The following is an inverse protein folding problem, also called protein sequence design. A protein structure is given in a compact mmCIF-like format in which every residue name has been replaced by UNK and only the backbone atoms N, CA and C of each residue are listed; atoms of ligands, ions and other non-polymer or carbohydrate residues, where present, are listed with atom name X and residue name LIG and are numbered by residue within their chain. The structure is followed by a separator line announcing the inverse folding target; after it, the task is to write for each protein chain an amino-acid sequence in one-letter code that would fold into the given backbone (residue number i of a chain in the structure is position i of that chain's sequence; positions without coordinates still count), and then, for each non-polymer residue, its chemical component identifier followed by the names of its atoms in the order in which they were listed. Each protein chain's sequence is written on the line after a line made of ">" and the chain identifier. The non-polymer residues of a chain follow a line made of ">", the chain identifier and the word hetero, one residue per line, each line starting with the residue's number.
data_IF_018510488042
#
_entry.id   IF_018510488042
#
_cell.length_a   1.000
_cell.length_b   1.000
_cell.length_c   1.000
_cell.angle_alpha   90.00
_cell.angle_beta   90.00
_cell.angle_gamma   90.00
#
_symmetry.space_group_name_H-M   'P 1'
#
loop_
_entity.id
_entity.type
_entity.pdbx_description
1 polymer ?
#
# COMPACT_ATOMS: atom_id res chain seq x y z
N UNK A 1 9.78 -28.46 -46.84
CA UNK A 1 9.93 -27.17 -45.62
C UNK A 1 8.93 -25.87 -45.64
N UNK A 2 7.91 -26.04 -44.90
CA UNK A 2 6.81 -24.45 -45.29
C UNK A 2 6.91 -24.16 -43.90
N UNK A 3 7.42 -22.69 -43.60
CA UNK A 3 8.05 -22.28 -41.80
C UNK A 3 6.25 -21.25 -41.31
N UNK A 4 6.04 -22.50 -40.14
CA UNK A 4 4.80 -21.53 -39.64
C UNK A 4 5.33 -20.04 -39.03
N UNK A 5 4.43 -19.21 -39.84
CA UNK A 5 4.46 -17.47 -38.84
C UNK A 5 3.25 -17.49 -38.52
N UNK A 6 4.54 -17.68 -36.95
CA UNK A 6 3.68 -17.30 -35.42
C UNK A 6 2.73 -16.07 -35.71
N UNK A 7 1.79 -16.00 -35.45
CA UNK A 7 0.97 -14.54 -35.68
C UNK A 7 1.08 -13.76 -34.03
N UNK A 8 2.34 -13.06 -33.88
CA UNK A 8 2.43 -12.62 -32.22
C UNK A 8 1.24 -11.87 -32.15
N UNK A 9 0.29 -11.92 -31.50
CA UNK A 9 -0.95 -10.79 -30.93
C UNK A 9 0.37 -9.89 -30.08
N UNK A 10 0.11 -8.68 -31.06
CA UNK A 10 -0.06 -7.49 -30.40
C UNK A 10 -0.78 -7.14 -29.68
N UNK A 11 0.08 -6.89 -28.34
CA UNK A 11 -0.95 -6.43 -27.05
C UNK A 11 -1.33 -4.66 -27.59
N UNK A 12 -2.55 -4.36 -28.03
CA UNK A 12 -2.76 -2.96 -28.04
C UNK A 12 -2.00 -2.10 -27.23
N UNK A 13 -0.79 -1.39 -27.67
CA UNK A 13 -0.87 0.04 -26.78
C UNK A 13 -1.86 0.69 -26.36
N UNK A 14 -1.51 1.32 -25.65
CA UNK A 14 -2.99 1.82 -24.34
C UNK A 14 -2.33 3.15 -25.51
N UNK A 15 -3.06 3.79 -26.04
CA UNK A 15 -3.34 5.40 -26.61
C UNK A 15 -3.24 6.15 -25.62
N UNK A 16 -2.17 7.06 -25.05
CA UNK A 16 -1.89 7.91 -24.18
C UNK A 16 -3.10 9.08 -24.66
N UNK A 17 -4.51 8.70 -24.10
CA UNK A 17 -5.18 10.19 -24.02
C UNK A 17 -5.35 10.88 -23.29
N UNK A 18 -4.66 12.15 -23.83
CA UNK A 18 -4.50 13.00 -23.69
C UNK A 18 -5.76 13.64 -22.65
N UNK A 19 -6.86 12.91 -21.85
CA UNK A 19 -7.15 13.47 -20.97
C UNK A 19 -6.67 13.17 -19.56
N UNK A 20 -6.16 14.67 -18.91
CA UNK A 20 -5.80 14.33 -17.63
C UNK A 20 -6.68 13.98 -16.30
N UNK A 21 -7.16 13.10 -16.06
CA UNK A 21 -7.97 12.20 -14.91
C UNK A 21 -7.56 12.87 -13.64
N UNK A 22 -6.54 13.22 -13.85
CA UNK A 22 -5.78 14.23 -12.62
C UNK A 22 -4.76 14.94 -12.65
N UNK A 23 -5.40 16.32 -12.78
CA UNK A 23 -4.63 17.01 -13.28
C UNK A 23 -4.59 18.03 -12.33
N UNK A 24 -2.93 18.40 -11.52
CA UNK A 24 -2.79 18.93 -10.04
C UNK A 24 -2.28 20.52 -10.29
N UNK A 25 -2.28 21.18 -11.89
CA UNK A 25 -1.96 22.27 -11.82
C UNK A 25 -2.98 23.48 -12.28
N UNK A 26 -4.47 22.03 -12.95
CA UNK A 26 -5.28 23.08 -13.44
C UNK A 26 -6.43 22.98 -11.99
N UNK A 27 -6.49 22.12 -11.54
CA UNK A 27 -7.48 22.46 -10.33
C UNK A 27 -6.93 21.98 -8.68
N UNK A 28 -7.26 23.03 -8.03
CA UNK A 28 -7.12 23.30 -6.57
C UNK A 28 -7.25 21.57 -5.58
N UNK A 29 -8.50 21.23 -5.98
CA UNK A 29 -9.17 19.92 -5.12
C UNK A 29 -7.34 18.98 -5.57
N UNK A 30 -7.50 18.46 -7.36
CA UNK A 30 -6.66 17.63 -7.07
C UNK A 30 -4.72 18.26 -6.18
N UNK A 31 -4.78 19.42 -6.31
CA UNK A 31 -3.54 19.76 -5.48
C UNK A 31 -3.29 20.01 -3.75
N UNK A 32 -4.62 19.70 -3.38
CA UNK A 32 -5.10 19.67 -2.06
C UNK A 32 -4.85 18.11 -1.71
N UNK A 33 -5.58 17.37 -2.97
CA UNK A 33 -5.19 15.56 -2.45
C UNK A 33 -3.73 14.98 -2.37
N UNK A 34 -3.01 15.72 -3.51
CA UNK A 34 -2.14 15.34 -3.42
C UNK A 34 -0.72 15.61 -2.39
N UNK A 35 -1.11 17.41 -1.54
CA UNK A 35 -0.39 18.08 -0.73
C UNK A 35 -0.67 17.23 0.82
N UNK A 36 -2.41 16.49 0.66
CA UNK A 36 -2.57 15.73 1.91
C UNK A 36 -1.99 14.38 1.96
N UNK A 37 -2.06 13.74 0.99
CA UNK A 37 -1.52 12.47 0.61
C UNK A 37 0.01 12.30 1.23
N UNK A 38 0.65 13.10 0.43
CA UNK A 38 1.89 13.23 0.55
C UNK A 38 2.30 13.70 1.98
N UNK A 39 1.61 14.24 2.62
CA UNK A 39 2.16 14.86 4.00
C UNK A 39 1.87 13.74 5.01
N UNK A 40 0.97 13.10 4.88
CA UNK A 40 0.34 11.83 5.40
C UNK A 40 1.08 10.71 4.91
N UNK A 41 1.89 10.17 4.05
CA UNK A 41 2.92 9.59 3.53
C UNK A 41 4.23 9.79 4.46
N UNK A 42 4.74 10.97 3.98
CA UNK A 42 5.65 11.37 4.82
C UNK A 42 5.65 11.65 6.11
N UNK A 43 4.85 11.38 6.61
CA UNK A 43 4.56 11.55 8.26
C UNK A 43 5.07 10.25 8.88
N UNK A 44 5.20 9.15 8.09
CA UNK A 44 5.59 7.33 8.54
C UNK A 44 6.57 7.46 8.78
N UNK A 45 7.09 6.50 10.57
CA UNK A 45 7.89 6.76 10.18
C UNK A 45 8.78 5.10 9.96
N UNK A 46 7.88 4.47 9.39
CA UNK A 46 8.51 2.93 8.99
C UNK A 46 8.01 2.39 7.66
N UNK A 47 8.80 1.58 6.84
CA UNK A 47 7.91 1.15 5.51
C UNK A 47 6.49 0.78 5.22
N UNK A 48 6.36 -0.31 6.36
CA UNK A 48 4.94 -0.67 6.38
C UNK A 48 3.77 0.19 6.32
N UNK A 49 3.44 1.53 7.39
CA UNK A 49 2.84 2.01 7.58
C UNK A 49 2.68 3.15 6.13
N UNK A 50 3.97 3.48 5.64
CA UNK A 50 3.76 4.13 3.87
C UNK A 50 3.57 4.01 2.68
N UNK A 51 3.45 2.28 3.32
CA UNK A 51 3.03 1.09 2.08
C UNK A 51 1.69 1.67 1.90
N UNK A 52 1.01 0.90 3.69
CA UNK A 52 -0.33 1.19 3.62
C UNK A 52 -0.74 2.69 3.54
N UNK A 53 -0.16 3.71 3.23
CA UNK A 53 -0.87 5.11 3.37
C UNK A 53 -0.48 5.67 2.10
N UNK A 54 0.23 4.76 0.97
CA UNK A 54 0.09 4.75 -0.30
C UNK A 54 -0.78 3.85 -0.99
N UNK A 55 -1.43 2.78 -0.35
CA UNK A 55 -2.05 2.34 -0.83
C UNK A 55 -3.88 2.55 -0.39
N UNK A 56 -4.08 3.52 0.74
CA UNK A 56 -5.07 4.10 0.89
C UNK A 56 -5.27 5.55 -0.33
N UNK A 57 -4.26 6.53 -0.65
CA UNK A 57 -3.94 7.11 -1.01
C UNK A 57 -4.58 6.88 -2.73
N UNK A 58 -3.65 5.65 -3.07
CA UNK A 58 -4.55 5.35 -4.30
C UNK A 58 -6.02 4.59 -4.39
N UNK A 59 -6.76 4.14 -3.19
CA UNK A 59 -7.76 3.63 -3.36
C UNK A 59 -8.86 5.14 -3.11
N UNK A 60 -8.69 5.77 -2.46
CA UNK A 60 -9.32 7.37 -2.10
C UNK A 60 -9.25 7.63 -3.76
N UNK A 61 -8.09 7.69 -4.56
CA UNK A 61 -8.38 8.21 -5.69
C UNK A 61 -9.07 7.39 -6.91
N UNK A 62 -8.45 6.51 -6.71
CA UNK A 62 -9.42 5.61 -7.69
C UNK A 62 -11.41 5.61 -7.34
N UNK A 63 -11.56 5.43 -6.32
CA UNK A 63 -12.86 6.10 -5.76
C UNK A 63 -13.07 6.95 -6.46
N UNK A 64 -12.39 8.45 -5.70
CA UNK A 64 -13.03 9.63 -6.54
C UNK A 64 -13.01 10.28 -7.66
N UNK A 65 -12.18 9.63 -8.53
CA UNK A 65 -11.66 9.99 -10.04
C UNK A 65 -11.24 8.77 -10.98
N UNK A 66 -11.49 7.99 -10.52
CA UNK A 66 -11.55 6.57 -11.44
C UNK A 66 -10.09 6.42 -11.79
N UNK A 67 -10.24 4.82 -12.22
CA UNK A 67 -9.02 4.30 -12.40
C UNK A 67 -7.59 4.98 -13.10
N UNK A 68 -8.14 5.94 -14.32
CA UNK A 68 -7.69 6.65 -15.05
C UNK A 68 -7.03 7.73 -14.65
N UNK A 69 -6.88 8.22 -13.00
CA UNK A 69 -6.55 9.93 -12.46
C UNK A 69 -5.54 8.63 -11.91
N UNK A 70 -5.12 7.33 -11.04
CA UNK A 70 -4.27 6.99 -10.55
C UNK A 70 -2.39 7.63 -11.20
N UNK A 71 -2.30 7.42 -12.21
CA UNK A 71 -1.17 7.80 -13.22
C UNK A 71 -0.61 9.17 -13.02
N UNK A 72 -2.00 10.08 -13.05
CA UNK A 72 -1.28 11.27 -12.96
C UNK A 72 -1.67 12.03 -11.69
N UNK A 73 -2.14 11.02 -10.46
CA UNK A 73 -1.66 11.36 -9.16
C UNK A 73 -0.54 11.04 -8.75
N UNK A 74 0.14 9.67 -9.12
CA UNK A 74 1.50 9.40 -8.85
C UNK A 74 2.61 10.05 -9.62
N UNK A 75 2.32 10.73 -10.83
CA UNK A 75 3.33 11.62 -11.06
C UNK A 75 3.23 13.34 -10.29
N UNK A 76 2.11 13.57 -9.98
CA UNK A 76 1.79 14.81 -9.00
C UNK A 76 2.79 14.67 -8.09
N UNK A 77 2.55 13.25 -6.98
CA UNK A 77 2.83 12.48 -5.79
C UNK A 77 4.36 12.34 -5.95
N UNK A 78 5.40 12.11 -6.76
CA UNK A 78 6.37 11.69 -7.08
C UNK A 78 7.11 13.29 -7.25
N UNK A 79 6.66 13.93 -8.06
CA UNK A 79 7.04 15.41 -8.33
C UNK A 79 7.48 15.97 -6.70
N UNK A 80 6.21 15.97 -5.81
CA UNK A 80 6.44 16.58 -4.84
C UNK A 80 7.15 16.00 -3.96
N UNK A 81 7.50 14.84 -3.76
CA UNK A 81 8.65 13.73 -2.47
C UNK A 81 10.16 14.51 -3.58
N UNK A 82 10.00 15.07 -4.98
CA UNK A 82 11.60 14.63 -5.50
C UNK A 82 12.08 16.18 -4.97
N UNK A 83 11.39 17.21 -4.71
CA UNK A 83 11.40 18.82 -4.44
C UNK A 83 11.71 18.55 -2.75
N UNK A 84 11.74 17.80 -2.06
CA UNK A 84 11.65 17.66 -0.75
C UNK A 84 12.65 16.52 -0.31
N UNK A 85 13.34 15.74 -1.26
CA UNK A 85 14.52 14.36 -1.12
C UNK A 85 14.26 13.32 -0.54
N UNK A 86 12.54 13.26 -0.66
CA UNK A 86 11.98 12.07 0.05
C UNK A 86 12.37 10.55 -0.40
N UNK A 87 13.56 10.13 -0.63
CA UNK A 87 13.82 9.09 -1.55
C UNK A 87 13.28 8.12 -1.39
N UNK A 88 12.73 7.72 -0.17
CA UNK A 88 12.08 5.91 0.10
C UNK A 88 10.51 5.95 -0.15
N UNK A 89 9.82 7.28 -0.23
CA UNK A 89 8.17 7.02 -1.32
C UNK A 89 8.68 7.07 -2.55
N UNK A 90 9.71 7.85 -3.29
CA UNK A 90 10.16 8.16 -4.69
C UNK A 90 10.72 6.92 -4.88
N UNK A 91 10.84 5.78 -4.47
CA UNK A 91 11.44 4.41 -4.98
C UNK A 91 10.06 3.50 -4.10
N UNK A 92 8.94 3.57 -3.67
CA UNK A 92 8.17 2.93 -3.35
C UNK A 92 7.10 3.18 -4.84
N UNK A 93 6.74 4.60 -5.20
CA UNK A 93 6.12 5.07 -6.19
C UNK A 93 6.61 4.25 -7.21
N UNK A 94 8.21 4.32 -7.89
CA UNK A 94 8.74 4.28 -8.72
C UNK A 94 8.49 2.29 -8.45
N UNK A 95 8.62 1.81 -7.51
CA UNK A 95 8.39 0.30 -7.56
C UNK A 95 6.70 0.01 -7.74
N UNK A 96 6.49 0.44 -7.41
CA UNK A 96 4.09 0.17 -7.75
C UNK A 96 4.30 0.88 -9.32
N UNK A 97 5.20 1.83 -10.08
CA UNK A 97 4.51 2.05 -11.49
C UNK A 97 5.14 1.03 -12.23
N UNK A 98 6.56 0.51 -11.55
CA UNK A 98 7.15 -0.84 -12.66
C UNK A 98 6.19 -1.79 -12.50
N UNK A 99 5.81 -2.57 -11.13
CA UNK A 99 5.32 -3.81 -10.85
C UNK A 99 3.50 -3.51 -10.74
N UNK A 100 3.23 -2.94 -10.83
CA UNK A 100 1.70 -2.79 -10.90
C UNK A 100 0.97 -3.11 -9.15
N UNK A 101 1.94 -3.36 -7.90
CA UNK A 101 1.74 -3.95 -7.38
C UNK A 101 2.05 -3.11 -5.89
N UNK A 102 1.83 -2.83 -4.81
CA UNK A 102 2.91 -2.35 -3.93
C UNK A 102 3.63 -3.35 -3.21
N UNK A 103 4.54 -3.48 -2.69
CA UNK A 103 5.96 -4.58 -1.81
C UNK A 103 4.82 -4.81 -0.71
N UNK A 104 4.80 -6.50 -1.26
CA UNK A 104 4.47 -7.00 0.08
C UNK A 104 6.05 -6.98 1.45
N UNK A 105 6.57 -6.28 2.48
CA UNK A 105 6.66 -6.49 3.34
C UNK A 105 7.11 -7.81 4.59
N UNK A 106 7.63 -9.17 4.42
CA UNK A 106 7.03 -9.73 5.23
C UNK A 106 6.92 -9.23 6.74
N UNK A 107 5.53 -9.22 7.07
CA UNK A 107 5.16 -9.05 8.62
C UNK A 107 6.04 -9.83 9.45
N UNK A 108 7.23 -9.51 10.26
CA UNK A 108 7.78 -10.59 10.99
C UNK A 108 6.70 -11.49 11.63
N UNK A 109 6.99 -12.79 11.34
CA UNK A 109 5.85 -13.81 11.93
C UNK A 109 5.80 -13.49 13.39
N UNK A 110 4.43 -13.11 14.05
CA UNK A 110 4.28 -13.55 15.22
C UNK A 110 3.68 -15.07 15.82
N UNK A 111 4.69 -15.51 15.16
CA UNK A 111 4.99 -16.76 16.00
C UNK A 111 5.69 -16.95 17.28
N UNK A 112 5.02 -16.55 18.21
CA UNK A 112 6.22 -15.91 19.56
C UNK A 112 5.09 -15.25 20.72
N UNK A 113 3.68 -15.81 20.78
CA UNK A 113 2.90 -15.35 21.80
C UNK A 113 1.54 -15.57 22.26
N UNK A 114 1.31 -16.78 22.09
CA UNK A 114 0.13 -17.26 22.49
C UNK A 114 0.25 -17.92 23.83
N UNK A 115 -0.06 -16.62 25.08
CA UNK A 115 -0.86 -16.60 26.10
C UNK A 115 -2.08 -17.72 26.50
N UNK A 116 -1.53 -18.98 26.74
CA UNK A 116 -2.06 -19.95 27.04
C UNK A 116 -2.38 -20.00 28.60
N UNK A 117 -3.40 -19.32 28.67
CA UNK A 117 -3.89 -18.92 30.40
C UNK A 117 -4.22 -20.18 30.27
N UNK A 118 -3.55 -21.39 31.32
CA UNK A 118 -3.31 -22.50 31.50
C UNK A 118 -4.83 -22.51 32.69
N UNK A 119 -5.89 -23.21 32.52
CA UNK A 119 -6.88 -23.43 33.53
C UNK A 119 -6.22 -24.58 34.31
N UNK A 120 -6.07 -24.32 35.19
CA UNK A 120 -6.21 -25.80 35.90
C UNK A 120 -7.57 -25.50 37.19
N UNK A 121 -8.67 -26.14 36.75
CA UNK A 121 -8.97 -27.35 37.66
C UNK A 121 -8.90 -27.83 38.31
N UNK A 122 -9.29 -27.35 39.67
CA UNK A 122 -10.05 -28.00 39.93
C UNK A 122 -10.05 -29.44 40.70
N UNK A 123 -9.53 -29.53 41.96
CA UNK A 123 -9.43 -30.97 42.66
C UNK A 123 -9.91 -30.04 44.26
N UNK A 124 -10.97 -31.48 44.47
CA UNK A 124 -12.24 -31.25 45.96
C UNK A 124 -10.88 -32.12 46.88
N UNK A 125 -10.80 -31.52 47.91
CA UNK A 125 -10.53 -33.27 48.80
C UNK A 125 -10.94 -32.33 50.49
N UNK A 126 -11.99 -32.96 50.94
CA UNK A 126 -12.02 -33.18 52.46
C UNK A 126 -11.15 -34.27 53.31
N UNK A 127 -10.42 -33.88 53.74
CA UNK A 127 -10.40 -34.77 55.18
C UNK A 127 -10.08 -34.00 56.39
N UNK A 128 -10.21 -34.29 57.65
CA UNK A 128 -10.35 -34.30 59.30
C UNK A 128 -8.63 -34.38 59.56
N UNK A 129 -8.72 -33.60 60.67
CA UNK A 129 -8.07 -33.87 61.75
C UNK A 129 -7.62 -33.19 62.68
N UNK A 130 -7.55 -33.53 63.97
CA UNK A 130 -8.07 -33.10 65.42
C UNK A 130 -6.34 -32.34 65.91
N UNK A 131 -6.67 -31.72 67.39
CA UNK A 131 -5.83 -31.34 68.13
C UNK A 131 -4.22 -30.62 68.07
N UNK A 132 -4.27 -29.95 68.93
CA UNK A 132 -3.63 -29.24 70.05
C UNK A 132 -4.17 -28.35 71.01
#
# INVERSE_FOLDING_TARGET
>A
MSASKSNKLRKPARKKTNNPAFDSKLWPVHAMIVSRSASHIASTLSAQPRINALAEALAEVAQDFGDDAIDGFLIALKSWFVQREYGAAIELIGYFQKHGRLPEIAQPSQTGGRRISRRSSKDDNVTSLRAA
#
